data_IF_856783843598
#
_entry.id   IF_856783843598
#
_cell.length_a   1.000
_cell.length_b   1.000
_cell.length_c   1.000
_cell.angle_alpha   90.00
_cell.angle_beta   90.00
_cell.angle_gamma   90.00
#
_symmetry.space_group_name_H-M   'P 1'
#
loop_
_entity.id
_entity.type
_entity.pdbx_description
1 polymer ?
#
# COMPACT_ATOMS: atom_id res chain seq x y z
N UNK A 1 -19.10 -8.39 -15.86
CA UNK A 1 -18.24 -7.99 -14.37
C UNK A 1 -17.50 -6.54 -14.91
N UNK A 2 -17.75 -5.70 -13.31
CA UNK A 2 -16.86 -4.13 -13.73
C UNK A 2 -16.78 -4.27 -11.94
N UNK A 3 -15.40 -2.69 -12.42
CA UNK A 3 -14.84 -2.50 -10.69
C UNK A 3 -16.09 -1.44 -10.44
N UNK A 4 -16.56 -1.68 -8.90
CA UNK A 4 -17.87 -0.46 -8.61
C UNK A 4 -17.51 0.22 -7.81
N UNK A 5 -15.64 -0.25 -6.99
CA UNK A 5 -15.06 0.96 -5.76
C UNK A 5 -13.91 0.71 -5.81
N UNK A 6 -13.09 1.20 -5.89
CA UNK A 6 -11.63 0.91 -5.14
C UNK A 6 -11.10 1.57 -4.69
N UNK A 7 -10.23 1.36 -3.31
CA UNK A 7 -9.52 2.27 -1.99
C UNK A 7 -8.58 1.38 -1.78
N UNK A 8 -7.86 2.37 -1.32
CA UNK A 8 -6.23 2.17 -0.98
C UNK A 8 -6.11 2.78 0.49
N UNK A 9 -6.05 1.65 1.84
CA UNK A 9 -6.02 2.69 3.04
C UNK A 9 -4.42 2.46 3.47
N UNK A 10 -3.68 2.84 4.69
CA UNK A 10 -2.87 3.02 4.96
C UNK A 10 -2.40 1.51 5.85
N UNK A 11 -1.58 0.65 5.72
CA UNK A 11 -1.04 -0.45 6.52
C UNK A 11 0.01 -0.28 7.48
N UNK A 12 0.17 -0.93 8.57
CA UNK A 12 1.84 -0.84 9.16
C UNK A 12 2.55 -0.45 8.28
N UNK A 13 3.72 0.09 8.75
CA UNK A 13 4.87 1.09 8.33
C UNK A 13 6.16 0.05 8.63
N UNK A 14 6.72 -0.96 7.72
CA UNK A 14 7.85 -1.37 8.63
C UNK A 14 9.33 -0.20 8.46
N UNK A 15 10.22 -0.41 9.48
CA UNK A 15 10.80 1.14 9.50
C UNK A 15 12.25 0.39 9.80
N UNK A 16 13.37 0.69 8.77
CA UNK A 16 14.54 -0.25 8.60
C UNK A 16 15.40 0.84 9.23
N UNK A 17 16.38 0.36 9.14
CA UNK A 17 17.94 1.26 9.14
C UNK A 17 18.68 1.34 7.85
N UNK A 18 19.12 2.33 7.13
CA UNK A 18 19.76 2.36 5.82
C UNK A 18 21.04 3.03 6.63
N UNK A 19 22.45 2.27 6.42
CA UNK A 19 23.78 2.98 6.75
C UNK A 19 23.91 3.74 5.64
N UNK A 20 24.72 4.72 5.87
CA UNK A 20 25.22 5.84 5.68
C UNK A 20 26.48 6.29 5.15
N UNK A 21 27.40 6.95 4.94
CA UNK A 21 28.48 7.74 5.31
C UNK A 21 28.58 8.21 7.12
N UNK A 22 29.77 7.94 7.25
CA UNK A 22 30.48 8.82 8.21
C UNK A 22 29.67 8.59 9.77
N UNK A 23 29.25 7.26 9.41
CA UNK A 23 28.66 6.64 10.84
C UNK A 23 27.08 7.08 11.20
N UNK A 24 26.27 7.87 9.94
CA UNK A 24 25.30 8.05 9.65
C UNK A 24 24.18 7.01 9.96
N UNK A 25 22.80 6.87 10.32
CA UNK A 25 22.03 6.00 9.99
C UNK A 25 20.53 6.78 9.49
N UNK A 26 19.79 6.55 8.17
CA UNK A 26 18.93 7.13 7.67
C UNK A 26 17.74 5.96 7.98
N UNK A 27 16.62 6.76 8.66
CA UNK A 27 15.30 5.55 8.28
C UNK A 27 14.47 5.36 7.07
N UNK A 28 14.60 4.05 6.55
CA UNK A 28 14.01 3.60 5.69
C UNK A 28 12.38 3.48 6.24
N UNK A 29 11.54 3.97 5.50
CA UNK A 29 10.17 3.81 5.49
C UNK A 29 9.57 2.81 4.74
N UNK A 30 9.51 1.34 5.22
CA UNK A 30 8.14 0.85 4.00
C UNK A 30 7.33 0.53 4.04
N UNK A 31 6.01 1.08 3.11
CA UNK A 31 4.60 1.35 3.76
C UNK A 31 3.65 0.22 3.25
N UNK A 32 3.27 -0.53 3.99
CA UNK A 32 2.67 -1.10 3.70
C UNK A 32 0.53 -0.92 3.08
N UNK A 33 -0.13 -1.65 2.32
CA UNK A 33 -0.90 -0.88 1.57
C UNK A 33 -1.92 -1.88 2.22
N UNK A 34 -3.33 -1.73 2.56
CA UNK A 34 -4.39 -2.17 2.21
C UNK A 34 -4.92 -1.73 0.99
N UNK A 35 -5.41 -2.94 0.23
CA UNK A 35 -5.88 -2.66 -1.45
C UNK A 35 -7.30 -3.32 -1.46
N UNK A 36 -8.14 -2.98 -1.21
CA UNK A 36 -9.79 -3.42 -1.42
C UNK A 36 -10.03 -2.72 -2.56
N UNK A 37 -10.94 -3.98 -3.09
CA UNK A 37 -11.51 -3.84 -4.78
C UNK A 37 -12.76 -4.85 -4.29
N UNK A 38 -13.86 -3.59 -4.85
CA UNK A 38 -15.26 -4.05 -5.16
C UNK A 38 -16.11 -4.23 -5.94
N UNK A 39 -16.28 -5.72 -6.84
CA UNK A 39 -16.46 -5.86 -8.40
C UNK A 39 -18.20 -6.18 -7.80
N UNK A 40 -18.57 -5.20 -9.18
CA UNK A 40 -20.40 -5.50 -9.49
C UNK A 40 -20.64 -6.44 -10.93
N UNK A 41 -21.68 -6.79 -10.67
CA UNK A 41 -22.17 -7.66 -11.98
C UNK A 41 -22.87 -6.58 -12.83
N UNK A 42 -22.41 -6.37 -14.22
CA UNK A 42 -23.56 -5.62 -14.83
C UNK A 42 -23.70 -6.90 -15.96
N UNK A 43 -25.37 -6.83 -14.85
CA UNK A 43 -26.70 -7.84 -15.88
C UNK A 43 -26.87 -7.09 -16.75
N UNK A 44 -26.56 -7.02 -17.85
CA UNK A 44 -26.91 -6.80 -19.36
C UNK A 44 -28.20 -7.76 -19.90
N UNK A 45 -29.51 -7.20 -20.48
CA UNK A 45 -30.66 -7.77 -20.40
C UNK A 45 -29.98 -8.53 -21.75
#
# INVERSE_FOLDING_TARGET
>A
LFVKEVMVDSALMAKRLRTAPQGRGYRIRKRSNHVTLILDTKNAK
#
